data_IF_477379197941
#
_entry.id   IF_477379197941
#
_cell.length_a   1.000
_cell.length_b   1.000
_cell.length_c   1.000
_cell.angle_alpha   90.00
_cell.angle_beta   90.00
_cell.angle_gamma   90.00
#
_symmetry.space_group_name_H-M   'P 1'
#
loop_
_entity.id
_entity.type
_entity.pdbx_description
1 polymer ?
#
# COMPACT_ATOMS: atom_id res chain seq x y z
N UNK A 1 17.72 10.15 8.26
CA UNK A 1 18.19 10.34 6.68
C UNK A 1 18.03 8.90 6.36
N UNK A 2 18.75 8.40 6.90
CA UNK A 2 19.28 6.53 6.28
C UNK A 2 18.18 5.68 6.14
N UNK A 3 16.49 5.71 6.55
CA UNK A 3 15.41 5.00 6.38
C UNK A 3 14.99 6.07 5.18
N UNK A 4 15.05 6.92 4.81
CA UNK A 4 14.49 8.36 3.70
C UNK A 4 14.96 7.85 3.10
N UNK A 5 16.33 8.04 2.75
CA UNK A 5 16.82 7.83 1.79
C UNK A 5 16.76 5.79 1.18
N UNK A 6 16.80 4.98 1.80
CA UNK A 6 16.37 3.80 1.79
C UNK A 6 14.86 3.62 0.94
N UNK A 7 13.99 4.26 0.97
CA UNK A 7 12.87 4.62 0.82
C UNK A 7 12.41 5.46 -0.85
N UNK A 8 13.25 6.29 -0.73
CA UNK A 8 13.26 7.24 -1.67
C UNK A 8 13.70 6.10 -3.33
N UNK A 9 15.36 5.75 -2.58
CA UNK A 9 15.45 4.45 -3.89
C UNK A 9 15.00 3.35 -4.00
N UNK A 10 13.70 2.76 -3.26
CA UNK A 10 13.18 2.21 -3.44
C UNK A 10 11.93 2.46 -4.20
N UNK A 11 11.49 2.69 -4.24
CA UNK A 11 10.18 3.75 -4.80
C UNK A 11 10.89 4.14 -6.23
N UNK A 12 12.16 4.83 -6.52
CA UNK A 12 12.49 5.08 -7.34
C UNK A 12 12.62 3.59 -8.52
N UNK A 13 13.38 2.71 -8.00
CA UNK A 13 13.55 1.01 -8.59
C UNK A 13 11.91 0.73 -8.64
N UNK A 14 11.40 1.08 -7.70
CA UNK A 14 9.65 0.02 -8.44
C UNK A 14 9.14 0.98 -9.32
N UNK A 15 9.13 2.41 -9.84
CA UNK A 15 8.70 3.18 -10.83
C UNK A 15 9.67 2.87 -12.19
N UNK A 16 10.67 2.77 -11.71
CA UNK A 16 11.08 2.03 -13.27
C UNK A 16 11.27 0.75 -13.65
N UNK A 17 10.80 -0.37 -12.55
CA UNK A 17 10.29 -1.13 -13.46
C UNK A 17 8.68 -1.11 -13.57
N UNK A 18 7.52 -0.32 -13.06
CA UNK A 18 6.48 -0.21 -13.74
C UNK A 18 6.44 0.70 -15.33
N UNK A 19 7.02 1.37 -15.18
CA UNK A 19 7.58 2.23 -16.52
C UNK A 19 8.13 1.12 -17.68
N UNK A 20 9.11 0.31 -17.11
CA UNK A 20 9.69 -0.98 -18.19
C UNK A 20 9.00 -1.54 -18.70
N UNK A 21 8.00 -2.00 -17.84
CA UNK A 21 6.75 -2.83 -18.13
C UNK A 21 5.50 -2.48 -18.64
N UNK A 22 5.52 -1.04 -18.47
CA UNK A 22 4.46 -0.45 -19.53
C UNK A 22 4.75 -0.56 -21.11
N UNK A 23 6.13 0.06 -21.02
CA UNK A 23 6.49 0.32 -22.47
C UNK A 23 7.07 -1.01 -23.05
N UNK A 24 6.69 -2.53 -22.62
CA UNK A 24 6.94 -3.99 -22.58
C UNK A 24 5.37 -4.18 -23.15
N UNK A 25 4.28 -3.61 -22.77
CA UNK A 25 3.07 -3.84 -22.19
C UNK A 25 2.84 -2.78 -24.24
N UNK A 26 3.19 -1.90 -24.33
CA UNK A 26 2.74 -0.66 -25.32
C UNK A 26 3.57 -1.01 -26.40
N UNK A 27 4.69 -1.92 -26.63
CA UNK A 27 5.56 -2.44 -27.56
C UNK A 27 4.73 -3.30 -28.17
N UNK A 28 3.74 -4.02 -27.97
CA UNK A 28 2.95 -4.81 -28.37
C UNK A 28 1.36 -5.07 -29.81
N UNK A 29 1.87 -3.86 -29.94
CA UNK A 29 1.01 -3.55 -31.29
C UNK A 29 -0.45 -2.48 -31.11
N UNK A 30 -0.91 -2.15 -32.04
CA UNK A 30 -2.22 -0.96 -31.90
C UNK A 30 -3.58 -1.90 -31.54
N UNK A 31 -3.82 -3.13 -31.55
CA UNK A 31 -4.59 -4.13 -30.50
C UNK A 31 -4.46 -4.61 -29.40
N UNK A 32 -5.01 -3.51 -28.08
CA UNK A 32 -4.62 -4.58 -26.90
C UNK A 32 -6.18 -5.35 -26.70
N UNK A 33 -5.41 -6.70 -26.41
CA UNK A 33 -6.19 -7.27 -26.21
C UNK A 33 -6.50 -7.28 -24.42
N UNK A 34 -7.72 -8.13 -24.16
CA UNK A 34 -8.42 -7.40 -23.09
C UNK A 34 -7.56 -7.22 -21.90
N UNK A 35 -7.03 -8.40 -21.76
CA UNK A 35 -5.72 -8.81 -20.21
C UNK A 35 -4.57 -7.84 -20.41
N UNK A 36 -4.51 -7.15 -21.93
CA UNK A 36 -3.20 -6.49 -22.13
C UNK A 36 -3.91 -4.62 -21.23
N UNK A 37 -5.63 -4.39 -21.74
CA UNK A 37 -5.93 -3.32 -21.21
C UNK A 37 -5.60 -2.98 -19.87
N UNK A 38 -6.53 -4.60 -19.12
CA UNK A 38 -6.58 -4.59 -17.90
C UNK A 38 -5.22 -4.12 -17.31
N UNK A 39 -3.95 -5.04 -17.83
CA UNK A 39 -2.66 -4.84 -17.37
C UNK A 39 -2.42 -3.29 -17.16
N UNK A 40 -2.51 -2.79 -18.41
CA UNK A 40 -1.86 -1.21 -18.43
C UNK A 40 -2.78 -0.26 -17.59
N UNK A 41 -4.21 -0.66 -17.49
CA UNK A 41 -5.15 0.32 -16.21
C UNK A 41 -4.16 0.27 -14.92
N UNK A 42 -4.27 -1.29 -14.33
CA UNK A 42 -3.86 -1.64 -13.54
C UNK A 42 -2.14 -1.29 -13.05
N UNK A 43 -1.51 -1.22 -14.07
CA UNK A 43 -0.11 -0.51 -13.96
C UNK A 43 -0.10 1.05 -14.32
N UNK A 44 -0.61 1.39 -15.06
CA UNK A 44 -1.01 3.00 -14.57
C UNK A 44 -1.50 3.45 -13.32
N UNK A 45 -2.48 2.81 -12.53
CA UNK A 45 -3.08 3.17 -11.45
C UNK A 45 -1.65 3.08 -10.20
N UNK A 46 -0.57 1.98 -10.49
CA UNK A 46 0.79 1.57 -9.93
C UNK A 46 1.41 2.62 -9.89
N UNK A 47 1.56 3.11 -11.01
CA UNK A 47 2.65 4.60 -11.76
C UNK A 47 1.81 5.37 -10.84
N UNK A 48 0.46 5.81 -10.51
CA UNK A 48 -0.12 7.24 -9.98
C UNK A 48 0.10 7.28 -8.28
N UNK A 49 0.22 5.81 -7.77
CA UNK A 49 1.06 5.70 -6.40
C UNK A 49 1.79 5.86 -5.88
N UNK A 50 2.61 5.73 -6.70
CA UNK A 50 4.06 5.92 -6.73
C UNK A 50 4.58 7.43 -6.95
N UNK A 51 3.86 7.94 -7.83
CA UNK A 51 3.90 9.64 -8.03
C UNK A 51 3.33 10.11 -6.33
N UNK A 52 2.16 9.79 -5.94
CA UNK A 52 1.85 10.56 -4.70
C UNK A 52 2.89 10.22 -3.86
N UNK A 53 3.66 8.93 -3.51
CA UNK A 53 4.71 8.49 -2.77
C UNK A 53 5.56 9.76 -2.71
N UNK A 54 6.28 9.79 -4.32
CA UNK A 54 7.21 10.80 -4.73
C UNK A 54 7.20 12.44 -3.96
N UNK A 55 5.23 12.60 -4.35
CA UNK A 55 5.36 14.32 -4.13
C UNK A 55 5.24 14.13 -2.71
N UNK A 56 4.74 13.44 -2.12
CA UNK A 56 4.68 13.37 -0.35
C UNK A 56 6.10 13.55 0.10
N UNK A 57 7.07 12.77 -0.27
CA UNK A 57 8.28 13.00 0.43
C UNK A 57 9.12 13.79 -0.22
N UNK A 58 8.78 14.59 -1.15
CA UNK A 58 9.10 16.47 -1.54
C UNK A 58 8.92 17.09 -0.13
N UNK A 59 7.58 17.11 0.36
CA UNK A 59 7.26 17.95 1.64
C UNK A 59 7.73 17.34 3.08
N UNK A 60 9.35 16.59 3.00
CA UNK A 60 9.93 16.27 3.99
C UNK A 60 10.10 16.38 5.28
N UNK A 61 9.22 18.01 5.33
CA UNK A 61 8.97 18.31 7.10
C UNK A 61 7.73 18.27 7.58
N UNK A 62 7.15 16.96 6.74
CA UNK A 62 5.33 16.74 7.45
C UNK A 62 5.60 15.40 8.36
N UNK A 63 4.82 15.73 9.59
CA UNK A 63 4.54 15.04 10.80
C UNK A 63 4.22 13.22 10.21
N UNK A 64 4.66 12.68 10.93
CA UNK A 64 4.40 11.15 11.29
C UNK A 64 3.20 10.26 10.77
N UNK A 65 2.27 11.48 10.67
CA UNK A 65 1.04 10.67 9.60
C UNK A 65 1.35 10.68 8.55
N UNK A 66 1.86 11.71 7.47
CA UNK A 66 2.25 11.72 5.87
C UNK A 66 3.14 10.57 5.98
N UNK A 67 4.46 10.34 6.51
CA UNK A 67 5.27 9.12 5.99
C UNK A 67 4.23 8.28 6.14
N UNK A 68 3.57 7.73 6.78
CA UNK A 68 2.46 6.46 6.83
C UNK A 68 2.16 6.24 5.30
N UNK A 69 1.53 7.93 5.42
CA UNK A 69 0.61 7.64 4.28
C UNK A 69 1.62 7.19 2.91
N UNK A 70 2.53 7.58 2.45
CA UNK A 70 3.76 7.14 2.05
C UNK A 70 4.48 6.03 1.90
N UNK A 71 4.48 5.10 3.06
CA UNK A 71 4.92 3.99 3.05
C UNK A 71 3.75 3.25 2.34
N UNK A 72 2.22 3.47 2.97
CA UNK A 72 0.95 2.48 2.26
C UNK A 72 1.14 2.50 1.18
N UNK A 73 0.97 4.28 0.25
CA UNK A 73 0.70 4.50 -0.82
C UNK A 73 2.47 3.56 -1.73
N UNK A 74 3.43 3.28 -1.63
CA UNK A 74 4.40 2.45 -1.81
C UNK A 74 3.95 1.05 -1.94
N UNK A 75 3.86 0.55 -0.54
CA UNK A 75 3.06 -1.00 -0.49
C UNK A 75 1.96 -1.09 -1.88
N UNK A 76 1.18 -0.11 -1.73
CA UNK A 76 0.10 -0.96 -2.64
C UNK A 76 0.53 -0.38 -3.76
N UNK A 77 1.21 0.39 -4.56
CA UNK A 77 1.86 0.54 -5.76
C UNK A 77 2.62 -0.67 -6.45
N UNK A 78 3.16 -1.61 -5.05
CA UNK A 78 4.30 -2.78 -5.42
C UNK A 78 2.96 -3.82 -5.39
N UNK A 79 2.03 -3.97 -4.76
CA UNK A 79 0.50 -5.08 -5.25
C UNK A 79 0.57 -4.79 -6.69
N UNK A 80 0.08 -3.23 -6.66
CA UNK A 80 -0.85 -2.86 -8.18
C UNK A 80 0.16 -3.59 -9.32
N UNK A 81 1.41 -3.68 -9.35
CA UNK A 81 2.60 -3.48 -10.10
C UNK A 81 2.06 -5.42 -9.92
N UNK A 82 2.37 -5.91 -9.11
CA UNK A 82 2.62 -7.89 -9.17
C UNK A 82 1.11 -8.12 -9.81
N UNK A 83 0.15 -7.45 -9.73
CA UNK A 83 -1.03 -7.79 -10.56
C UNK A 83 -1.20 -7.34 -11.65
N UNK A 84 -0.62 -6.55 -12.21
CA UNK A 84 -0.68 -6.20 -13.37
C UNK A 84 0.55 -7.60 -14.52
N UNK A 85 1.20 -7.95 -13.52
CA UNK A 85 2.63 -8.36 -14.47
C UNK A 85 1.58 -9.74 -14.34
N UNK A 86 0.68 -10.61 -13.18
CA UNK A 86 0.02 -11.89 -13.35
C UNK A 86 -1.54 -11.11 -14.99
N UNK A 87 -1.73 -10.04 -15.20
CA UNK A 87 -2.26 -9.80 -16.02
C UNK A 87 -1.65 -10.10 -17.64
N UNK A 88 -0.53 -9.44 -17.86
CA UNK A 88 0.89 -9.80 -18.60
C UNK A 88 0.79 -10.93 -19.26
N UNK A 89 1.16 -11.85 -17.75
CA UNK A 89 1.58 -13.14 -17.89
C UNK A 89 0.89 -14.03 -18.54
N UNK A 90 -0.71 -13.84 -17.76
CA UNK A 90 -2.13 -14.62 -18.43
C UNK A 90 -2.58 -13.99 -20.33
N UNK A 91 -2.24 -12.59 -20.88
CA UNK A 91 -2.22 -12.07 -21.65
C UNK A 91 -1.22 -12.91 -22.93
N UNK A 92 0.03 -13.41 -22.54
CA UNK A 92 1.00 -13.89 -23.68
C UNK A 92 0.82 -15.17 -23.34
N UNK A 93 1.05 -16.01 -24.51
CA UNK A 93 0.89 -17.35 -24.83
C UNK A 93 2.06 -18.27 -24.11
N UNK A 94 2.48 -17.60 -22.28
CA UNK A 94 2.82 -18.25 -21.66
C UNK A 94 2.31 -19.71 -21.15
N UNK A 95 2.94 -20.74 -20.51
CA UNK A 95 2.27 -21.72 -19.77
C UNK A 95 1.73 -21.23 -18.56
N UNK A 96 0.23 -21.47 -18.69
CA UNK A 96 -0.43 -21.47 -17.65
C UNK A 96 0.03 -21.85 -16.32
N UNK A 97 0.71 -22.51 -16.33
CA UNK A 97 0.98 -22.99 -15.07
C UNK A 97 2.23 -22.33 -14.28
N UNK A 98 2.81 -20.98 -14.66
CA UNK A 98 3.72 -20.34 -14.36
C UNK A 98 2.73 -19.16 -13.77
N UNK A 99 1.81 -18.29 -15.18
CA UNK A 99 0.73 -17.82 -14.44
C UNK A 99 0.02 -17.85 -13.32
N UNK A 100 -0.12 -19.08 -13.31
CA UNK A 100 -1.42 -19.87 -12.06
C UNK A 100 -0.25 -19.43 -10.65
N UNK A 101 1.09 -20.63 -10.67
CA UNK A 101 2.04 -20.30 -9.81
C UNK A 101 1.74 -18.54 -9.31
N UNK A 102 2.18 -17.85 -9.90
CA UNK A 102 2.52 -16.43 -9.88
C UNK A 102 1.27 -15.71 -9.39
N UNK A 103 0.45 -16.10 -10.01
CA UNK A 103 -1.00 -15.56 -9.72
C UNK A 103 -1.74 -15.79 -8.16
N UNK A 104 -1.23 -17.17 -7.98
CA UNK A 104 -1.50 -17.79 -6.15
C UNK A 104 -0.22 -16.99 -5.24
N UNK A 105 0.88 -16.53 -5.86
CA UNK A 105 1.73 -15.63 -5.13
C UNK A 105 0.79 -14.40 -4.88
N UNK A 106 0.75 -13.84 -5.88
CA UNK A 106 0.12 -12.31 -5.76
C UNK A 106 -1.12 -12.51 -5.12
N UNK A 107 -1.87 -13.55 -4.88
CA UNK A 107 -3.05 -13.74 -4.02
C UNK A 107 -2.99 -14.02 -2.61
N UNK A 108 -1.95 -14.50 -2.02
CA UNK A 108 -1.17 -14.52 -0.82
C UNK A 108 -0.91 -13.37 -0.24
N UNK A 109 0.03 -12.71 -1.27
CA UNK A 109 0.74 -11.47 -0.86
C UNK A 109 -0.74 -10.04 -0.67
N UNK A 110 -1.22 -10.28 -0.93
CA UNK A 110 -2.74 -9.54 -1.22
C UNK A 110 -3.39 -10.02 0.50
N UNK A 111 -3.47 -11.27 0.79
CA UNK A 111 -4.36 -11.62 1.66
C UNK A 111 -3.22 -11.58 3.02
N UNK A 112 -1.89 -11.80 3.04
CA UNK A 112 -1.09 -11.27 3.83
C UNK A 112 -1.22 -9.46 3.94
N UNK A 113 -1.08 -8.79 3.57
CA UNK A 113 -1.00 -7.50 3.23
C UNK A 113 -2.57 -7.14 4.00
N UNK A 114 -3.76 -7.42 3.81
CA UNK A 114 -5.01 -7.27 4.39
C UNK A 114 -5.24 -7.52 5.71
N UNK A 115 -4.67 -8.83 5.91
CA UNK A 115 -4.53 -8.89 7.73
C UNK A 115 -3.46 -8.05 8.41
N UNK A 116 -2.21 -8.31 7.68
CA UNK A 116 -0.94 -7.08 8.66
C UNK A 116 -2.09 -5.28 8.97
N UNK A 117 -3.09 -5.06 7.46
CA UNK A 117 -3.57 -3.76 7.47
C UNK A 117 -4.63 -3.83 8.36
N UNK A 118 -5.68 -4.93 8.63
CA UNK A 118 -6.79 -5.17 9.63
C UNK A 118 -6.08 -5.08 10.95
N UNK A 119 -5.40 -6.03 11.49
CA UNK A 119 -4.38 -6.34 12.78
C UNK A 119 -3.80 -4.52 13.22
N UNK A 120 -3.23 -4.00 12.50
CA UNK A 120 -2.69 -2.63 12.45
C UNK A 120 -4.12 -1.62 12.66
N UNK A 121 -5.07 -1.57 12.12
CA UNK A 121 -6.26 -0.75 12.45
C UNK A 121 -6.88 -0.81 13.85
N UNK A 122 -6.54 -2.53 14.16
CA UNK A 122 -7.46 -2.85 15.19
C UNK A 122 -6.55 -2.17 16.63
N UNK A 123 -5.16 -2.82 15.96
CA UNK A 123 -4.09 -1.79 17.31
C UNK A 123 -4.11 -0.38 17.65
N UNK A 124 -4.30 -0.01 16.54
CA UNK A 124 -4.52 1.36 16.71
C UNK A 124 -5.70 1.93 17.59
N UNK A 125 -6.98 1.32 17.25
CA UNK A 125 -8.21 1.57 17.02
C UNK A 125 -8.27 1.31 19.47
N UNK A 126 -7.82 -0.15 19.68
CA UNK A 126 -7.87 -0.95 20.55
C UNK A 126 -6.76 0.31 21.78
N UNK A 127 -5.81 0.91 21.23
CA UNK A 127 -5.13 1.76 21.86
C UNK A 127 -6.04 2.75 22.23
N UNK A 128 -6.68 3.63 21.22
CA UNK A 128 -7.40 4.45 21.51
C UNK A 128 -8.46 4.43 22.24
N UNK A 129 -9.10 3.22 22.14
CA UNK A 129 -10.17 2.57 23.46
C UNK A 129 -9.82 2.73 24.59
N UNK A 130 -8.62 2.26 25.23
CA UNK A 130 -7.79 2.06 26.36
C UNK A 130 -7.35 3.50 26.90
N UNK A 131 -7.40 4.33 25.80
CA UNK A 131 -6.78 5.75 26.19
C UNK A 131 -8.10 6.66 26.89
N UNK A 132 -9.15 6.70 26.08
CA UNK A 132 -10.28 6.89 26.56
C UNK A 132 -11.25 6.23 27.89
N UNK A 133 -10.88 4.89 27.78
CA UNK A 133 -11.62 4.47 29.32
C UNK A 133 -10.32 4.55 30.23
N UNK A 134 -9.63 4.97 30.25
CA UNK A 134 -8.62 5.02 30.98
C UNK A 134 -8.91 6.65 31.86
N UNK A 135 -9.02 7.93 30.71
CA UNK A 135 -9.29 8.91 31.19
C UNK A 135 -10.64 9.23 31.10
N UNK A 136 -11.93 8.58 30.98
CA UNK A 136 -12.99 8.64 32.06
C UNK A 136 -12.83 7.90 33.24
N UNK A 137 -12.34 6.87 32.90
CA UNK A 137 -11.90 6.24 34.96
C UNK A 137 -11.41 7.61 35.48
N UNK A 138 -10.51 8.05 35.35
CA UNK A 138 -9.55 9.26 35.88
C UNK A 138 -11.05 10.50 36.45
N UNK A 139 -11.55 10.87 35.24
CA UNK A 139 -12.40 11.78 35.13
C UNK A 139 -13.46 11.52 36.22
N UNK A 140 -14.11 10.52 36.40
CA UNK A 140 -15.06 10.03 36.97
C UNK A 140 -14.43 9.45 38.60
N UNK A 141 -13.58 9.60 38.84
CA UNK A 141 -13.04 9.25 40.50
C UNK A 141 -12.82 10.85 40.86
N UNK A 142 -12.00 11.79 40.57
CA UNK A 142 -12.00 12.57 40.28
C UNK A 142 -13.47 13.51 41.17
N UNK A 143 -14.89 13.50 40.04
CA UNK A 143 -15.62 14.06 40.53
C UNK A 143 -16.82 13.08 41.28
N UNK A 144 -16.32 12.23 41.85
CA UNK A 144 -16.75 11.39 43.15
C UNK A 144 -15.75 11.78 44.00
N UNK A 145 -14.67 12.47 44.20
CA UNK A 145 -13.98 12.89 45.18
C UNK A 145 -14.15 14.20 45.75
N UNK A 146 -14.36 15.03 44.52
CA UNK A 146 -14.86 16.29 44.95
C UNK A 146 -16.60 16.31 45.51
N UNK A 147 -17.32 15.66 45.38
CA UNK A 147 -18.61 15.24 45.40
C UNK A 147 -19.05 14.78 46.77
N UNK A 148 -18.02 14.41 47.70
CA UNK A 148 -18.22 13.36 48.82
C UNK A 148 -17.14 13.98 49.93
N UNK A 149 -17.58 15.52 50.39
CA UNK A 149 -16.78 15.90 51.30
C UNK A 149 -16.95 14.56 52.46
N UNK A 150 -15.56 14.55 53.18
CA UNK A 150 -15.39 14.08 54.48
C UNK A 150 -15.64 15.59 55.64
#
# INVERSE_FOLDING_TARGET
MDIVDKMAGRSIAIFAVILVVIQFALGGGNDLLYYESLALTTLIMAAGFLTITFASELFADLKILWFRIQLTSLRYSGLLLFLGLVLLLKSRSIPNTLSNMFGAFVAISWLAWIYHEYRYIFKIQRRTWNTGDITRKEWLKDFIKDRIPF
#
